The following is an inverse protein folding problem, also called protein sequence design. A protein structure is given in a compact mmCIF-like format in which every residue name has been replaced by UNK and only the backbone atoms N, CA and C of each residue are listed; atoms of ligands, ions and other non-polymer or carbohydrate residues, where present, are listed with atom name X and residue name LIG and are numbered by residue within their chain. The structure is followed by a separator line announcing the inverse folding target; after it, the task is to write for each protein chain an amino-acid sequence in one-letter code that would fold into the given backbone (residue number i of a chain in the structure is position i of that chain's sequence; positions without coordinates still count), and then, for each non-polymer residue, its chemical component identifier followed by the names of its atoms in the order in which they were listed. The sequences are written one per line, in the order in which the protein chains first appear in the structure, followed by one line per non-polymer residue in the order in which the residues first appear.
data_IF_621130391729
#
_entry.id   IF_621130391729
#
_cell.length_a   1.000
_cell.length_b   1.000
_cell.length_c   1.000
_cell.angle_alpha   90.00
_cell.angle_beta   90.00
_cell.angle_gamma   90.00
#
_symmetry.space_group_name_H-M   'P 1'
#
loop_
_entity.id
_entity.type
_entity.pdbx_description
1 polymer ?
#
# COMPACT_ATOMS: atom_id res chain seq x y z
N UNK A 1 -23.81 26.08 30.84
CA UNK A 1 -22.86 26.42 29.92
C UNK A 1 -23.59 27.13 28.33
N UNK A 2 -23.57 28.31 28.22
CA UNK A 2 -24.29 29.17 27.04
C UNK A 2 -23.27 28.36 25.99
N UNK A 3 -24.46 27.45 24.96
CA UNK A 3 -23.50 27.48 23.21
C UNK A 3 -23.51 28.69 22.84
N UNK A 4 -22.22 28.70 22.16
CA UNK A 4 -22.24 30.05 21.38
C UNK A 4 -22.92 30.51 20.20
N UNK A 5 -23.87 31.55 20.23
CA UNK A 5 -25.05 31.63 19.38
C UNK A 5 -24.74 31.67 17.76
N UNK A 6 -23.17 31.60 17.56
CA UNK A 6 -22.86 31.33 16.19
C UNK A 6 -22.05 30.14 15.61
N UNK A 7 -22.21 28.86 16.26
CA UNK A 7 -21.50 27.68 16.49
C UNK A 7 -22.63 26.73 16.02
N UNK A 8 -22.60 26.43 14.44
CA UNK A 8 -23.95 25.61 13.64
C UNK A 8 -23.48 24.18 13.94
N UNK A 9 -23.97 23.26 14.73
CA UNK A 9 -23.79 22.00 15.16
C UNK A 9 -24.05 21.33 13.55
N UNK A 10 -23.27 19.99 13.34
CA UNK A 10 -23.44 19.12 12.20
C UNK A 10 -25.12 18.64 12.28
N UNK A 11 -25.66 18.58 13.83
CA UNK A 11 -27.10 17.72 13.43
C UNK A 11 -28.22 19.22 12.86
N UNK A 12 -27.62 20.54 13.63
CA UNK A 12 -28.73 21.07 13.12
C UNK A 12 -28.18 21.55 11.53
N UNK A 13 -27.20 21.32 10.62
CA UNK A 13 -26.87 21.63 9.57
C UNK A 13 -27.51 20.30 8.73
N UNK A 14 -27.64 19.37 9.50
CA UNK A 14 -28.12 18.21 8.71
C UNK A 14 -29.85 18.27 8.62
N UNK A 15 -29.99 18.65 9.82
CA UNK A 15 -32.00 18.74 9.62
C UNK A 15 -32.74 20.21 8.87
N UNK A 16 -31.18 21.23 8.59
CA UNK A 16 -32.07 22.41 7.67
C UNK A 16 -31.96 21.89 6.88
N UNK A 17 -30.63 20.95 6.01
CA UNK A 17 -30.03 20.59 4.44
C UNK A 17 -31.93 19.70 4.17
N UNK A 18 -31.91 18.73 4.97
CA UNK A 18 -33.07 17.70 5.31
C UNK A 18 -34.06 18.29 4.85
N UNK A 19 -34.63 19.48 5.58
CA UNK A 19 -35.55 20.02 5.71
C UNK A 19 -35.70 20.67 4.21
N UNK A 20 -34.93 21.51 3.32
CA UNK A 20 -34.65 22.24 2.58
C UNK A 20 -34.79 21.37 1.50
N UNK A 21 -34.28 19.57 1.32
CA UNK A 21 -34.63 18.60 0.08
C UNK A 21 -35.99 18.10 0.25
N UNK A 22 -36.96 18.18 1.86
CA UNK A 22 -38.05 17.98 1.91
C UNK A 22 -39.11 18.28 0.83
N UNK A 23 -39.95 18.19 -0.04
CA UNK A 23 -40.46 18.15 -0.58
C UNK A 23 -40.32 18.21 -2.21
N UNK A 24 -40.68 17.46 -3.10
CA UNK A 24 -40.53 17.65 -4.43
C UNK A 24 -40.17 16.52 -4.60
N UNK A 25 -40.03 16.60 -6.73
CA UNK A 25 -40.11 15.42 -7.54
C UNK A 25 -38.49 15.02 -6.92
N UNK A 26 -38.28 13.46 -7.71
CA UNK A 26 -36.78 13.52 -7.73
C UNK A 26 -35.91 14.55 -8.40
N UNK A 27 -36.18 14.87 -9.54
CA UNK A 27 -35.62 15.90 -10.46
C UNK A 27 -35.39 17.48 -9.39
N UNK A 28 -36.30 17.55 -8.65
CA UNK A 28 -35.92 18.74 -7.86
C UNK A 28 -35.42 18.97 -6.77
N UNK A 29 -35.41 17.51 -6.01
CA UNK A 29 -33.99 17.36 -5.17
C UNK A 29 -32.45 17.21 -5.37
N UNK A 30 -32.55 16.56 -6.75
CA UNK A 30 -31.44 16.70 -7.41
C UNK A 30 -30.62 17.93 -7.81
N UNK A 31 -31.68 19.21 -8.43
CA UNK A 31 -31.39 20.58 -8.75
C UNK A 31 -31.26 21.40 -7.33
N UNK A 32 -32.16 20.78 -5.90
CA UNK A 32 -31.28 21.50 -5.41
C UNK A 32 -30.18 21.01 -4.23
N UNK A 33 -29.75 19.80 -4.33
CA UNK A 33 -28.47 19.68 -4.23
C UNK A 33 -27.06 20.13 -4.92
N UNK A 34 -27.51 20.07 -5.85
CA UNK A 34 -26.71 20.92 -7.16
C UNK A 34 -26.14 22.53 -6.10
N UNK A 35 -27.31 23.08 -6.05
CA UNK A 35 -27.69 24.68 -5.61
C UNK A 35 -26.88 24.57 -3.93
N UNK A 36 -27.02 23.28 -3.08
CA UNK A 36 -26.49 23.41 -1.73
C UNK A 36 -24.74 23.14 -2.34
N UNK A 37 -24.51 22.05 -3.00
CA UNK A 37 -23.10 21.90 -3.09
C UNK A 37 -22.42 22.76 -3.65
N UNK A 38 -22.68 24.30 -4.70
CA UNK A 38 -22.21 25.09 -5.57
C UNK A 38 -21.87 26.35 -4.34
N UNK A 39 -22.63 26.50 -3.17
CA UNK A 39 -22.86 27.06 -2.32
C UNK A 39 -21.58 26.81 -1.14
N UNK A 40 -21.44 25.09 -0.94
CA UNK A 40 -20.59 25.30 -0.69
C UNK A 40 -19.30 24.52 -1.01
N UNK A 41 -18.92 24.41 -2.23
CA UNK A 41 -17.65 24.43 -2.91
C UNK A 41 -17.13 25.93 -2.69
N UNK A 42 -17.62 26.94 -3.00
CA UNK A 42 -17.42 28.53 -2.44
C UNK A 42 -16.84 28.70 -1.57
N UNK A 43 -17.17 27.84 -0.67
CA UNK A 43 -16.25 27.67 1.34
C UNK A 43 -15.27 26.63 1.41
N UNK A 44 -16.20 25.48 0.86
CA UNK A 44 -14.63 24.40 1.05
C UNK A 44 -13.38 24.02 -0.33
N UNK A 45 -12.20 25.25 0.28
CA UNK A 45 -11.07 25.08 -0.74
C UNK A 45 -9.99 24.15 -0.84
N UNK A 46 -10.63 22.87 0.50
CA UNK A 46 -10.39 21.28 0.22
C UNK A 46 -11.23 20.56 0.09
N UNK A 47 -11.16 19.38 -0.41
CA UNK A 47 -12.17 18.25 -0.35
C UNK A 47 -12.06 17.41 0.65
N UNK A 48 -12.82 16.92 1.60
CA UNK A 48 -12.82 16.00 2.74
C UNK A 48 -11.92 15.02 2.09
N UNK A 49 -10.25 15.31 2.54
CA UNK A 49 -10.15 13.85 2.09
C UNK A 49 -10.68 12.47 2.94
N UNK A 50 -11.33 11.23 2.45
CA UNK A 50 -11.83 10.31 2.66
C UNK A 50 -11.64 9.98 4.20
N UNK A 51 -12.05 10.12 5.28
CA UNK A 51 -11.70 9.58 6.41
C UNK A 51 -11.50 8.33 6.27
N UNK A 52 -10.33 7.42 6.70
CA UNK A 52 -9.81 6.21 6.60
C UNK A 52 -11.09 4.80 6.41
N UNK A 53 -11.75 4.15 5.33
CA UNK A 53 -12.13 3.36 5.06
C UNK A 53 -12.22 2.38 6.61
N UNK A 54 -13.32 2.52 6.78
CA UNK A 54 -13.58 1.72 7.84
C UNK A 54 -13.04 0.50 8.23
N UNK A 55 -12.01 0.42 8.63
CA UNK A 55 -11.48 -1.26 9.59
C UNK A 55 -9.78 -1.31 9.61
N UNK A 56 -9.16 -0.37 8.96
CA UNK A 56 -7.65 -0.69 9.17
C UNK A 56 -6.54 0.00 9.41
N UNK A 57 -6.84 1.41 9.19
CA UNK A 57 -5.80 2.18 8.86
C UNK A 57 -6.00 3.63 10.21
N UNK A 58 -5.61 3.16 11.31
CA UNK A 58 -5.35 4.38 12.17
C UNK A 58 -3.98 4.84 12.00
N UNK A 59 -3.90 6.12 10.86
CA UNK A 59 -2.48 6.67 11.44
C UNK A 59 -2.70 7.69 12.37
N UNK A 60 -1.36 7.71 13.36
CA UNK A 60 -2.05 8.79 14.71
C UNK A 60 -1.59 9.77 13.60
N UNK A 61 -2.38 10.83 14.39
CA UNK A 61 -2.66 12.40 13.72
C UNK A 61 -1.70 13.08 13.93
N UNK A 62 -0.52 12.95 13.38
CA UNK A 62 0.95 14.03 13.08
C UNK A 62 0.24 15.39 12.60
N UNK A 63 -0.08 15.99 13.37
CA UNK A 63 -0.38 17.53 13.33
C UNK A 63 0.51 18.05 11.80
N UNK A 64 0.00 18.14 10.74
CA UNK A 64 0.79 18.49 9.76
C UNK A 64 0.26 20.50 10.20
N UNK A 65 1.28 20.98 10.68
CA UNK A 65 1.44 22.64 10.99
C UNK A 65 1.63 22.90 9.28
N UNK A 66 0.82 23.34 8.61
CA UNK A 66 0.90 24.03 7.67
C UNK A 66 1.47 25.11 7.19
N UNK A 67 2.88 25.57 7.29
CA UNK A 67 3.72 26.77 7.73
C UNK A 67 3.45 27.46 5.72
N UNK A 68 2.95 28.39 6.37
CA UNK A 68 2.83 29.94 5.19
C UNK A 68 4.03 29.69 4.10
N UNK A 69 3.69 29.35 2.98
CA UNK A 69 4.97 29.81 1.82
C UNK A 69 5.42 31.52 1.91
N UNK A 70 6.96 31.03 2.13
CA UNK A 70 7.67 31.96 1.86
C UNK A 70 9.09 31.51 0.93
N UNK A 71 8.60 32.40 0.12
CA UNK A 71 9.77 32.43 -0.94
C UNK A 71 10.83 31.40 -1.09
N UNK A 72 11.41 30.84 -2.25
CA UNK A 72 12.99 30.80 -2.98
C UNK A 72 13.75 30.97 -1.97
N UNK A 73 14.63 29.83 -1.52
CA UNK A 73 16.02 29.39 -1.96
C UNK A 73 16.48 28.08 -1.89
N UNK A 74 17.12 27.66 -2.69
CA UNK A 74 18.12 26.66 -2.79
C UNK A 74 18.60 25.39 -1.86
N UNK A 75 18.04 24.48 -0.97
CA UNK A 75 19.20 23.37 -1.14
C UNK A 75 18.16 22.20 -0.91
N UNK A 76 18.60 21.07 -1.97
CA UNK A 76 17.45 20.03 -2.22
C UNK A 76 18.02 18.65 -0.88
N UNK A 77 16.99 19.08 -0.07
CA UNK A 77 16.83 18.24 0.98
C UNK A 77 15.86 17.21 0.82
N UNK A 78 16.33 15.84 0.81
CA UNK A 78 15.75 14.91 0.34
C UNK A 78 14.31 14.77 1.25
N UNK A 79 13.11 14.41 0.86
CA UNK A 79 12.12 14.17 1.63
C UNK A 79 11.82 13.02 2.06
N UNK A 80 12.67 12.87 3.43
CA UNK A 80 12.39 11.97 3.78
C UNK A 80 10.95 11.22 4.57
N UNK A 81 10.26 10.50 3.72
CA UNK A 81 8.74 9.87 3.90
C UNK A 81 9.12 8.92 4.58
N UNK A 82 9.39 9.09 5.92
CA UNK A 82 9.42 8.12 7.03
C UNK A 82 7.69 7.50 6.99
N UNK A 83 8.49 6.08 6.28
CA UNK A 83 7.31 4.93 6.18
C UNK A 83 7.08 4.70 8.07
N UNK A 84 5.98 4.55 8.45
CA UNK A 84 6.03 4.10 9.39
C UNK A 84 6.15 2.38 9.62
N UNK A 85 6.65 2.05 10.75
CA UNK A 85 7.07 0.82 11.09
C UNK A 85 5.58 -0.62 10.61
N UNK A 86 5.53 -1.15 9.61
CA UNK A 86 4.22 -2.33 8.54
C UNK A 86 4.83 -3.54 9.99
N UNK A 87 4.84 -3.25 11.15
CA UNK A 87 4.73 -4.52 11.95
C UNK A 87 3.58 -4.53 12.69
N UNK A 88 2.61 -4.41 11.52
CA UNK A 88 0.82 -4.86 11.58
C UNK A 88 0.72 -6.38 12.17
N UNK A 89 0.37 -6.45 13.15
CA UNK A 89 -0.11 -7.59 14.04
C UNK A 89 -0.39 -8.50 12.86
N UNK A 90 0.45 -9.72 12.85
CA UNK A 90 -0.39 -10.61 11.51
C UNK A 90 -1.60 -11.30 12.56
N UNK A 91 -2.62 -11.44 12.44
CA UNK A 91 -4.10 -12.15 12.39
C UNK A 91 -3.45 -13.30 11.63
N UNK A 92 -3.98 -14.49 12.32
CA UNK A 92 -3.41 -15.84 11.62
C UNK A 92 -4.01 -16.37 10.46
N UNK A 93 -3.22 -15.46 8.87
CA UNK A 93 -4.31 -15.94 7.87
C UNK A 93 -3.48 -16.76 7.22
N UNK A 94 -4.47 -17.00 5.50
CA UNK A 94 -3.63 -17.91 4.81
C UNK A 94 -2.09 -17.41 4.35
N UNK A 95 -2.01 -15.76 4.18
CA UNK A 95 -1.08 -15.00 3.96
C UNK A 95 0.09 -15.22 4.87
N UNK A 96 -0.33 -15.53 5.86
CA UNK A 96 1.53 -15.70 7.12
C UNK A 96 1.54 -17.21 6.40
N UNK A 97 0.77 -18.37 6.08
CA UNK A 97 1.24 -19.68 6.01
C UNK A 97 2.14 -19.74 4.68
N UNK A 98 1.18 -19.13 3.74
CA UNK A 98 1.84 -18.68 1.81
C UNK A 98 3.49 -17.83 2.30
N UNK A 99 3.58 -17.00 3.40
CA UNK A 99 5.42 -16.29 3.94
C UNK A 99 6.31 -17.07 4.30
N UNK A 100 5.66 -17.90 5.24
CA UNK A 100 6.25 -18.50 5.91
C UNK A 100 6.65 -20.25 4.99
N UNK A 101 6.02 -20.34 3.79
CA UNK A 101 6.68 -21.19 3.18
C UNK A 101 7.39 -20.84 2.32
N UNK A 102 7.35 -19.57 1.68
CA UNK A 102 8.23 -19.06 0.93
C UNK A 102 9.42 -18.62 1.56
N UNK A 103 9.63 -18.76 2.77
CA UNK A 103 10.84 -18.14 3.51
C UNK A 103 11.25 -19.41 3.40
N UNK A 104 10.92 -20.92 3.93
CA UNK A 104 11.46 -21.80 4.02
C UNK A 104 12.12 -22.30 2.91
N UNK A 105 11.11 -22.35 1.28
CA UNK A 105 11.69 -22.54 0.38
C UNK A 105 13.18 -22.20 0.22
N UNK A 106 13.18 -20.41 0.26
CA UNK A 106 13.97 -19.51 -0.22
C UNK A 106 15.58 -20.12 0.61
N UNK A 107 15.14 -20.59 2.00
CA UNK A 107 16.38 -20.81 2.70
C UNK A 107 16.70 -22.43 1.99
N UNK A 108 15.86 -23.06 1.96
CA UNK A 108 16.33 -24.06 1.01
C UNK A 108 17.17 -24.45 0.05
N UNK A 109 16.85 -22.98 -1.20
CA UNK A 109 17.25 -23.50 -2.35
C UNK A 109 18.53 -21.88 -2.30
N UNK A 110 18.62 -21.29 -0.97
CA UNK A 110 20.32 -20.45 -1.36
C UNK A 110 19.53 -19.20 -2.18
N UNK A 111 20.44 -18.49 -2.34
CA UNK A 111 20.82 -17.52 -3.53
C UNK A 111 20.11 -17.78 -4.82
N UNK A 112 19.24 -16.79 -5.65
CA UNK A 112 18.70 -17.32 -6.69
C UNK A 112 18.32 -16.17 -7.46
N UNK A 113 17.95 -16.40 -9.04
CA UNK A 113 17.12 -15.01 -9.25
C UNK A 113 16.21 -14.51 -8.80
N UNK A 114 15.80 -13.29 -9.32
CA UNK A 114 14.26 -12.83 -8.71
C UNK A 114 13.00 -13.68 -9.72
N UNK A 115 13.37 -13.10 -11.01
CA UNK A 115 12.15 -14.04 -11.80
C UNK A 115 11.78 -15.40 -11.70
N UNK A 116 13.03 -15.93 -11.26
CA UNK A 116 13.06 -17.46 -11.43
C UNK A 116 11.85 -18.37 -9.78
N UNK A 117 12.44 -17.45 -8.84
CA UNK A 117 11.82 -17.35 -7.78
C UNK A 117 10.37 -17.20 -7.86
N UNK A 118 9.50 -16.18 -8.34
CA UNK A 118 8.06 -15.58 -8.07
C UNK A 118 7.33 -15.99 -9.52
N UNK A 119 8.06 -16.10 -10.79
CA UNK A 119 6.99 -16.62 -11.67
C UNK A 119 6.34 -18.26 -11.99
N UNK A 120 5.04 -17.89 -11.89
CA UNK A 120 4.50 -19.26 -12.54
C UNK A 120 4.74 -19.16 -14.04
N UNK A 121 4.34 -19.94 -14.74
CA UNK A 121 4.49 -19.97 -15.95
C UNK A 121 3.83 -19.98 -16.98
N UNK A 122 2.54 -20.34 -16.59
CA UNK A 122 1.23 -20.55 -16.62
C UNK A 122 -0.08 -19.39 -16.16
N UNK A 123 0.21 -18.95 -15.16
CA UNK A 123 -0.63 -18.33 -14.19
C UNK A 123 0.38 -16.71 -14.21
N UNK A 124 -0.03 -16.10 -14.59
CA UNK A 124 0.55 -14.32 -14.28
C UNK A 124 0.00 -13.82 -13.10
N UNK A 125 -1.54 -14.25 -12.34
CA UNK A 125 -2.13 -13.43 -11.07
C UNK A 125 -1.61 -14.16 -10.15
N UNK A 126 -0.97 -15.51 -10.11
CA UNK A 126 0.01 -16.10 -9.16
C UNK A 126 1.04 -15.85 -9.27
N UNK A 127 2.02 -15.16 -10.18
CA UNK A 127 3.35 -14.54 -10.06
C UNK A 127 2.87 -13.28 -9.64
N UNK A 128 2.28 -12.18 -9.44
CA UNK A 128 1.86 -11.27 -8.90
C UNK A 128 1.30 -11.63 -7.23
N UNK A 129 1.29 -12.27 -6.88
CA UNK A 129 0.82 -13.08 -5.68
C UNK A 129 2.26 -13.49 -5.18
N UNK A 130 2.56 -14.10 -5.80
CA UNK A 130 4.47 -14.57 -5.44
C UNK A 130 5.05 -13.64 -5.01
N UNK A 131 5.22 -12.20 -5.66
CA UNK A 131 5.72 -11.20 -5.78
C UNK A 131 4.92 -10.15 -4.38
N UNK A 132 3.70 -10.07 -4.18
CA UNK A 132 3.04 -9.49 -3.14
C UNK A 132 3.88 -10.17 -1.88
N UNK A 133 3.75 -11.83 -1.73
CA UNK A 133 4.40 -12.91 -0.56
C UNK A 133 5.74 -11.90 -0.36
N UNK A 134 6.53 -12.32 -1.22
CA UNK A 134 7.84 -11.81 -1.33
C UNK A 134 8.41 -10.25 -0.90
N UNK A 135 7.37 -9.54 -0.99
CA UNK A 135 8.25 -8.32 -0.35
C UNK A 135 7.63 -8.09 0.80
N UNK A 136 6.93 -9.00 2.09
CA UNK A 136 6.84 -8.94 3.35
C UNK A 136 8.24 -9.60 3.82
N UNK A 137 8.59 -10.60 3.51
CA UNK A 137 10.17 -10.90 3.44
C UNK A 137 11.06 -10.44 3.38
N UNK A 138 10.96 -9.38 2.04
CA UNK A 138 12.29 -8.19 2.06
C UNK A 138 11.43 -7.06 3.29
N UNK A 139 10.20 -6.47 3.68
CA UNK A 139 10.62 -5.98 4.50
C UNK A 139 10.42 -6.55 5.82
N UNK A 140 10.62 -7.55 6.41
CA UNK A 140 10.88 -8.24 7.32
C UNK A 140 12.60 -8.41 7.80
N UNK A 141 13.21 -8.36 6.77
CA UNK A 141 14.78 -8.19 6.36
C UNK A 141 15.38 -9.65 6.18
N UNK A 142 14.25 -10.83 6.29
CA UNK A 142 14.38 -11.88 6.05
C UNK A 142 14.91 -12.26 4.50
N UNK A 143 14.86 -11.26 3.94
CA UNK A 143 15.58 -11.68 2.68
C UNK A 143 16.20 -10.53 2.06
N UNK A 144 17.04 -10.58 1.65
CA UNK A 144 17.95 -9.14 0.35
C UNK A 144 17.46 -9.59 -0.70
N UNK A 145 17.39 -8.36 -1.69
CA UNK A 145 17.42 -8.20 -3.01
C UNK A 145 18.54 -7.13 -3.52
N UNK A 146 19.58 -7.64 -4.34
CA UNK A 146 20.40 -7.29 -4.93
C UNK A 146 20.75 -7.52 -5.96
N UNK A 147 21.20 -6.43 -7.46
CA UNK A 147 21.86 -6.80 -8.48
C UNK A 147 23.21 -7.30 -8.31
N UNK A 148 23.19 -8.12 -9.28
CA UNK A 148 24.60 -8.73 -9.51
C UNK A 148 25.15 -8.17 -10.55
N UNK A 149 26.72 -8.47 -10.51
CA UNK A 149 27.74 -8.09 -11.89
C UNK A 149 26.79 -8.37 -12.91
N UNK A 150 25.94 -8.98 -13.16
CA UNK A 150 25.82 -9.31 -14.87
C UNK A 150 23.77 -8.68 -15.13
N UNK A 151 23.68 -7.48 -14.05
CA UNK A 151 22.60 -7.46 -14.11
C UNK A 151 21.70 -7.78 -13.81
N UNK A 152 21.47 -8.61 -13.29
CA UNK A 152 20.37 -9.46 -12.55
C UNK A 152 19.89 -9.67 -11.44
N UNK A 153 18.41 -9.31 -10.68
CA UNK A 153 18.08 -9.40 -9.56
C UNK A 153 18.19 -10.72 -8.73
N UNK A 154 19.17 -10.82 -7.71
CA UNK A 154 19.26 -12.02 -7.02
C UNK A 154 19.23 -11.48 -5.76
N UNK A 155 17.94 -12.65 -5.42
CA UNK A 155 17.24 -12.57 -3.69
C UNK A 155 18.33 -13.77 -3.18
N UNK A 156 18.40 -13.34 -1.63
CA UNK A 156 19.48 -13.93 -1.10
C UNK A 156 18.80 -14.03 0.41
N UNK A 157 18.66 -15.49 0.73
CA UNK A 157 18.30 -15.30 2.39
C UNK A 157 19.08 -14.76 3.37
N UNK A 158 18.66 -14.44 4.23
CA UNK A 158 19.03 -13.86 5.24
C UNK A 158 18.65 -15.10 6.87
N UNK A 159 19.88 -14.52 7.97
CA UNK A 159 19.24 -14.96 9.18
C UNK A 159 18.99 -14.40 9.72
N UNK A 160 18.07 -14.34 10.98
CA UNK A 160 16.96 -13.56 11.64
C UNK A 160 18.53 -12.26 12.30
N UNK A 161 19.34 -13.57 12.87
CA UNK A 161 20.46 -12.64 13.81
C UNK A 161 21.53 -11.85 12.87
N UNK A 162 21.20 -12.16 11.76
CA UNK A 162 21.80 -10.87 10.81
C UNK A 162 21.38 -9.39 11.14
N UNK A 163 19.51 -9.73 10.98
CA UNK A 163 18.84 -8.46 10.83
C UNK A 163 18.72 -7.51 11.82
N UNK A 164 18.81 -8.16 13.35
CA UNK A 164 18.83 -7.19 14.18
C UNK A 164 20.36 -6.35 14.67
N UNK A 165 21.38 -6.86 13.68
CA UNK A 165 22.85 -6.05 13.28
C UNK A 165 22.25 -5.13 11.97
N UNK A 166 21.28 -5.08 11.32
CA UNK A 166 21.18 -4.02 10.34
C UNK A 166 20.20 -3.14 10.32
N UNK A 167 19.42 -3.80 11.71
CA UNK A 167 17.96 -2.42 11.88
C UNK A 167 18.22 -0.92 12.38
N UNK A 168 19.82 -0.79 12.96
CA UNK A 168 20.33 0.63 12.94
C UNK A 168 21.26 1.08 12.10
N UNK A 169 21.25 0.27 10.99
CA UNK A 169 21.69 1.04 9.61
C UNK A 169 21.05 0.95 8.09
N UNK A 170 19.90 0.45 8.34
CA UNK A 170 19.29 -0.08 6.75
C UNK A 170 18.75 0.93 6.72
N UNK A 171 18.47 2.19 5.59
CA UNK A 171 18.38 2.79 4.90
C UNK A 171 17.42 2.55 4.21
N UNK A 172 15.69 2.51 4.85
CA UNK A 172 14.24 1.57 4.19
C UNK A 172 14.64 1.86 2.62
N UNK A 173 15.53 1.37 1.64
CA UNK A 173 15.10 1.00 0.59
C UNK A 173 14.34 0.68 -0.25
N UNK A 174 13.47 1.58 -0.06
CA UNK A 174 11.67 1.20 -0.75
C UNK A 174 12.55 1.23 -2.44
N UNK A 175 12.09 -0.06 -2.76
CA UNK A 175 12.45 -0.21 -4.47
C UNK A 175 10.66 -0.86 -5.10
N UNK A 176 10.62 0.13 -6.33
CA UNK A 176 9.80 0.07 -6.78
C UNK A 176 9.94 -0.59 -8.48
N UNK A 177 9.36 -1.47 -8.55
CA UNK A 177 9.54 -2.46 -10.03
C UNK A 177 8.04 -2.20 -10.40
N UNK A 178 8.28 -2.20 -11.88
CA UNK A 178 6.57 -2.75 -13.32
C UNK A 178 7.10 -4.01 -13.24
N UNK A 179 5.96 -4.49 -12.56
CA UNK A 179 5.74 -5.84 -13.25
C UNK A 179 4.57 -5.91 -14.19
N UNK A 180 4.83 -6.23 -15.76
CA UNK A 180 3.50 -6.05 -16.48
C UNK A 180 3.77 -7.65 -17.27
N UNK A 181 2.76 -8.20 -18.12
CA UNK A 181 2.36 -9.05 -18.88
C UNK A 181 3.23 -9.50 -19.70
N UNK A 182 3.78 -8.34 -20.27
CA UNK A 182 5.36 -8.56 -21.42
C UNK A 182 6.52 -8.89 -20.61
N UNK A 183 6.63 -8.57 -19.41
CA UNK A 183 8.38 -8.86 -18.46
C UNK A 183 7.80 -10.13 -17.98
N UNK A 184 6.92 -10.36 -18.14
CA UNK A 184 6.23 -11.86 -17.34
C UNK A 184 6.71 -13.30 -18.64
N UNK A 185 6.14 -12.85 -19.70
CA UNK A 185 6.36 -13.41 -20.72
C UNK A 185 7.90 -13.50 -21.10
N UNK A 186 8.13 -12.02 -21.29
CA UNK A 186 9.44 -12.42 -21.40
C UNK A 186 10.40 -13.07 -20.82
N UNK A 187 10.62 -12.78 -19.36
CA UNK A 187 10.95 -13.64 -18.39
C UNK A 187 11.02 -15.21 -18.10
N UNK A 188 9.68 -15.39 -18.81
CA UNK A 188 9.71 -17.07 -19.08
C UNK A 188 10.49 -17.45 -20.22
N UNK A 189 10.82 -16.96 -21.37
CA UNK A 189 11.15 -17.22 -22.47
C UNK A 189 13.06 -16.79 -22.33
N UNK A 190 13.17 -15.79 -21.57
CA UNK A 190 14.57 -15.67 -21.05
C UNK A 190 15.31 -16.77 -20.10
N UNK A 191 14.73 -17.11 -18.88
CA UNK A 191 14.95 -18.07 -17.96
C UNK A 191 15.05 -19.62 -17.98
N UNK A 192 13.96 -19.87 -19.19
CA UNK A 192 13.44 -21.45 -19.78
C UNK A 192 12.73 -21.53 -18.60
N UNK A 193 11.65 -20.95 -18.35
CA UNK A 193 11.02 -21.54 -16.67
C UNK A 193 9.97 -22.29 -17.60
N UNK A 194 9.70 -23.36 -17.08
CA UNK A 194 9.26 -24.81 -17.40
C UNK A 194 8.60 -25.08 -16.04
N UNK A 195 8.78 -24.71 -14.98
CA UNK A 195 7.73 -25.17 -13.38
C UNK A 195 8.32 -24.05 -12.77
N UNK A 196 6.84 -23.73 -11.72
CA UNK A 196 7.25 -23.30 -10.83
C UNK A 196 7.40 -23.50 -9.31
N UNK A 197 8.75 -22.37 -8.67
CA UNK A 197 9.59 -23.14 -7.49
C UNK A 197 8.10 -22.85 -6.27
N UNK A 198 7.45 -21.82 -6.25
CA UNK A 198 6.17 -22.27 -5.20
C UNK A 198 4.96 -22.51 -5.76
N UNK A 199 4.77 -23.15 -4.85
CA UNK A 199 3.72 -24.10 -4.77
C UNK A 199 2.28 -22.81 -5.67
N UNK A 200 1.64 -23.51 -6.10
CA UNK A 200 -0.03 -22.97 -6.60
C UNK A 200 -0.66 -22.96 -5.37
N UNK A 201 -1.22 -22.06 -5.02
CA UNK A 201 -2.61 -21.85 -4.67
C UNK A 201 -3.50 -22.63 -4.68
N UNK A 202 -3.71 -24.22 -3.89
CA UNK A 202 -4.63 -25.20 -4.80
C UNK A 202 -5.95 -24.15 -4.62
N UNK A 203 -7.08 -24.16 -5.78
CA UNK A 203 -7.99 -23.84 -6.03
C UNK A 203 -8.83 -24.59 -5.01
N UNK A 204 -9.92 -23.30 -4.07
CA UNK A 204 -10.67 -23.94 -2.39
C UNK A 204 -10.87 -25.02 -3.06
N UNK A 205 -11.59 -26.33 -2.71
CA UNK A 205 -12.34 -27.53 -3.19
C UNK A 205 -13.83 -26.41 -2.42
N UNK A 206 -14.00 -25.60 -3.00
CA UNK A 206 -15.35 -25.50 -2.61
C UNK A 206 -16.76 -26.61 -2.12
#
# INVERSE_FOLDING_TARGET
MAEDPLTITADEFTTKVAAYLAGGTADERDRAWERVGMRALSKSRRVPVQSFMHGAILPSVVGVDCRELSACNADEGEAHTEVADHSSTREDTEESVMVAQLAGILQATGPLNLFRFIIHPLDFGQSVENLYYLSFLICDGMCGLHMADNGKPILTPRQPSEHASMLDTQVNRQTVMEFDMATWKRAIEVFDIQESIILCRSPGRV
#
